data_IF_047286615227
#
_entry.id   IF_047286615227
#
_cell.length_a   1.000
_cell.length_b   1.000
_cell.length_c   1.000
_cell.angle_alpha   90.00
_cell.angle_beta   90.00
_cell.angle_gamma   90.00
#
_symmetry.space_group_name_H-M   'P 1'
#
loop_
_entity.id
_entity.type
_entity.pdbx_description
1 polymer ?
#
# COMPACT_ATOMS: atom_id res chain seq x y z
N UNK A 1 -20.07 -26.90 11.41
CA UNK A 1 -20.80 -28.42 11.32
C UNK A 1 -20.74 -28.81 12.21
N UNK A 2 -22.52 -29.92 12.21
CA UNK A 2 -23.09 -30.58 13.08
C UNK A 2 -21.63 -31.97 13.74
N UNK A 3 -20.84 -31.66 14.89
CA UNK A 3 -20.07 -32.73 15.15
C UNK A 3 -20.93 -34.09 15.46
N UNK A 4 -20.80 -35.16 15.06
CA UNK A 4 -21.29 -36.96 14.95
C UNK A 4 -20.21 -37.48 15.83
N UNK A 5 -19.97 -37.70 17.17
CA UNK A 5 -19.13 -38.34 17.79
C UNK A 5 -19.54 -39.77 18.06
N UNK A 6 -19.43 -40.95 17.68
CA UNK A 6 -19.67 -42.28 17.55
C UNK A 6 -19.02 -43.10 18.73
N UNK A 7 -20.02 -43.70 19.17
CA UNK A 7 -20.15 -44.63 20.37
C UNK A 7 -20.32 -45.99 19.75
N UNK A 8 -19.89 -46.96 20.78
CA UNK A 8 -20.53 -48.37 20.31
C UNK A 8 -22.02 -48.98 20.14
N UNK A 9 -22.78 -48.13 20.81
CA UNK A 9 -24.58 -48.23 20.88
C UNK A 9 -24.87 -47.46 20.48
N UNK A 10 -24.68 -46.14 20.75
CA UNK A 10 -25.61 -44.94 19.64
C UNK A 10 -24.59 -43.97 19.42
N UNK A 11 -25.12 -42.73 18.72
CA UNK A 11 -24.23 -41.85 18.71
C UNK A 11 -24.31 -40.77 18.88
N UNK A 12 -23.39 -39.62 19.26
CA UNK A 12 -24.14 -38.32 19.82
C UNK A 12 -23.91 -37.48 18.87
N UNK A 13 -25.22 -36.65 18.67
CA UNK A 13 -25.34 -35.14 17.93
C UNK A 13 -24.73 -34.06 18.85
N UNK A 14 -23.89 -33.19 17.88
CA UNK A 14 -23.64 -31.90 18.91
C UNK A 14 -23.56 -30.71 17.39
N UNK A 15 -25.18 -29.86 17.58
CA UNK A 15 -24.46 -29.00 17.11
C UNK A 15 -24.52 -27.26 17.24
N UNK A 16 -24.09 -26.63 15.98
CA UNK A 16 -23.62 -25.08 16.75
C UNK A 16 -25.07 -24.23 17.08
N UNK A 17 -25.41 -23.00 17.58
CA UNK A 17 -26.88 -22.70 17.74
C UNK A 17 -27.02 -21.93 16.45
N UNK A 18 -25.94 -21.60 15.52
CA UNK A 18 -26.32 -21.36 14.15
C UNK A 18 -26.98 -21.96 13.38
N UNK A 19 -27.19 -23.38 13.61
CA UNK A 19 -27.57 -24.63 12.75
C UNK A 19 -28.71 -25.13 13.43
N UNK A 20 -29.50 -25.45 12.32
CA UNK A 20 -30.88 -26.17 12.35
C UNK A 20 -30.81 -28.09 12.04
N UNK A 21 -30.94 -28.59 13.15
CA UNK A 21 -30.61 -30.18 12.74
C UNK A 21 -32.69 -30.62 13.19
N UNK A 22 -32.99 -30.99 11.78
CA UNK A 22 -33.97 -32.34 11.97
C UNK A 22 -33.58 -33.11 11.85
N UNK A 23 -33.72 -34.39 12.81
CA UNK A 23 -33.28 -35.55 13.07
C UNK A 23 -34.57 -36.39 13.04
N UNK A 24 -34.93 -37.51 11.46
CA UNK A 24 -36.09 -38.68 11.07
C UNK A 24 -35.24 -39.69 12.00
N UNK A 25 -35.98 -40.82 12.25
CA UNK A 25 -36.37 -41.97 12.59
C UNK A 25 -37.51 -42.84 12.02
N UNK A 26 -36.87 -43.62 11.26
CA UNK A 26 -38.01 -44.43 10.54
C UNK A 26 -39.15 -43.48 9.50
N UNK A 27 -38.61 -42.32 8.93
CA UNK A 27 -39.54 -41.39 7.91
C UNK A 27 -40.16 -40.75 8.99
N UNK A 28 -40.12 -40.62 10.08
CA UNK A 28 -40.65 -39.93 11.15
C UNK A 28 -39.77 -39.01 11.40
N UNK A 29 -40.56 -37.58 11.57
CA UNK A 29 -39.36 -36.36 12.42
C UNK A 29 -39.84 -36.45 14.02
N UNK A 30 -38.62 -36.70 14.68
CA UNK A 30 -38.16 -36.90 15.73
C UNK A 30 -37.79 -35.54 16.94
N UNK A 31 -36.84 -34.94 16.13
CA UNK A 31 -36.41 -33.69 16.70
C UNK A 31 -36.50 -32.46 15.79
N UNK A 32 -36.68 -31.54 15.83
CA UNK A 32 -36.59 -30.58 15.12
C UNK A 32 -35.96 -29.02 15.85
N UNK A 33 -35.05 -28.76 15.55
CA UNK A 33 -34.57 -27.39 16.44
C UNK A 33 -33.12 -26.73 16.02
N UNK A 34 -32.69 -25.76 16.63
CA UNK A 34 -31.13 -25.03 16.58
C UNK A 34 -30.27 -25.63 18.07
N UNK A 35 -29.04 -25.58 17.72
CA UNK A 35 -28.41 -26.02 18.52
C UNK A 35 -28.21 -27.25 19.04
N UNK A 36 -29.13 -28.00 18.78
CA UNK A 36 -29.03 -29.40 19.30
C UNK A 36 -28.54 -30.35 19.56
N UNK A 37 -28.34 -31.40 20.80
CA UNK A 37 -27.69 -31.63 21.13
C UNK A 37 -28.12 -32.85 21.74
N UNK A 38 -28.57 -34.73 21.09
CA UNK A 38 -28.80 -35.66 21.41
C UNK A 38 -28.11 -36.68 21.19
N UNK A 39 -28.52 -38.00 21.76
CA UNK A 39 -28.18 -39.37 21.44
C UNK A 39 -28.67 -39.46 20.55
N UNK A 40 -28.53 -40.25 19.56
CA UNK A 40 -29.07 -40.65 18.72
C UNK A 40 -28.82 -42.51 17.89
N UNK A 41 -29.74 -43.54 17.67
CA UNK A 41 -29.18 -44.93 17.23
C UNK A 41 -28.95 -44.63 15.29
N UNK A 42 -28.00 -45.35 15.26
CA UNK A 42 -27.51 -44.81 13.16
C UNK A 42 -28.58 -45.78 12.99
N UNK A 43 -29.08 -46.78 13.32
CA UNK A 43 -29.77 -47.37 12.27
C UNK A 43 -31.65 -46.63 12.40
N UNK A 44 -31.58 -46.47 10.80
CA UNK A 44 -33.03 -46.01 10.36
C UNK A 44 -33.02 -44.57 10.76
N UNK A 45 -31.71 -43.98 11.14
CA UNK A 45 -31.83 -42.42 11.45
C UNK A 45 -31.41 -41.69 10.26
N UNK A 46 -32.31 -40.56 10.06
CA UNK A 46 -31.39 -39.68 8.85
C UNK A 46 -31.55 -38.28 9.45
N UNK A 47 -30.60 -37.77 9.27
CA UNK A 47 -30.16 -36.16 9.08
C UNK A 47 -29.87 -35.15 8.45
N UNK A 48 -30.37 -33.91 9.02
CA UNK A 48 -30.91 -33.11 8.06
C UNK A 48 -30.07 -31.65 9.16
N UNK A 49 -29.06 -31.00 8.61
CA UNK A 49 -28.24 -29.77 9.08
C UNK A 49 -28.35 -28.78 7.98
N UNK A 50 -28.92 -27.49 8.62
CA UNK A 50 -29.58 -26.24 7.53
C UNK A 50 -28.96 -25.50 8.53
N UNK A 51 -28.35 -24.60 7.68
CA UNK A 51 -27.55 -23.82 8.47
C UNK A 51 -28.46 -22.14 8.56
N UNK A 52 -28.63 -21.78 9.42
CA UNK A 52 -29.22 -20.39 9.89
C UNK A 52 -28.78 -19.28 9.51
N UNK A 53 -27.58 -19.17 9.49
CA UNK A 53 -26.87 -17.90 9.48
C UNK A 53 -26.47 -16.84 8.00
N UNK A 54 -26.73 -15.89 8.20
CA UNK A 54 -26.62 -15.44 7.39
C UNK A 54 -25.19 -15.49 5.62
N UNK A 55 -25.56 -15.77 4.92
CA UNK A 55 -24.77 -16.03 3.83
C UNK A 55 -24.47 -14.97 2.28
N UNK A 56 -23.19 -15.30 1.82
CA UNK A 56 -23.37 -14.02 0.44
C UNK A 56 -23.04 -14.90 -0.42
N UNK A 57 -23.65 -14.35 -1.76
CA UNK A 57 -23.74 -14.72 -3.05
C UNK A 57 -23.32 -13.72 -3.50
N UNK A 58 -21.92 -13.72 -4.24
CA UNK A 58 -21.20 -13.00 -5.05
C UNK A 58 -21.76 -13.06 -6.39
N UNK A 59 -22.31 -12.29 -8.04
CA UNK A 59 -22.81 -12.17 -8.73
C UNK A 59 -22.58 -11.56 -9.99
N UNK A 60 -21.88 -11.96 -10.80
CA UNK A 60 -21.70 -11.46 -12.37
C UNK A 60 -22.49 -11.59 -13.25
N UNK A 61 -23.32 -10.57 -13.72
CA UNK A 61 -24.34 -11.25 -14.58
C UNK A 61 -23.88 -10.38 -16.03
N UNK A 62 -24.16 -11.05 -17.03
CA UNK A 62 -24.02 -10.17 -18.02
C UNK A 62 -26.11 -9.88 -19.18
N UNK A 63 -25.73 -8.94 -18.81
CA UNK A 63 -27.32 -8.56 -20.05
C UNK A 63 -27.40 -7.70 -20.91
N UNK A 64 -28.36 -7.20 -21.69
CA UNK A 64 -28.27 -6.86 -22.87
C UNK A 64 -29.30 -5.12 -22.52
N UNK A 65 -29.08 -3.86 -22.45
CA UNK A 65 -29.94 -2.96 -22.89
C UNK A 65 -31.04 -2.77 -24.40
N UNK A 66 -31.91 -1.78 -23.72
CA UNK A 66 -32.61 -1.70 -25.32
C UNK A 66 -32.05 -1.55 -26.56
N UNK A 67 -30.89 -1.03 -26.04
CA UNK A 67 -29.84 -0.52 -27.80
C UNK A 67 -29.28 -1.74 -28.07
N UNK A 68 -29.19 -2.73 -27.38
CA UNK A 68 -28.80 -4.03 -27.60
C UNK A 68 -27.20 -3.95 -27.34
N UNK A 69 -26.65 -3.17 -26.32
CA UNK A 69 -25.57 -2.91 -25.80
C UNK A 69 -25.23 -4.14 -24.67
N UNK A 70 -24.11 -4.89 -24.57
CA UNK A 70 -23.19 -5.77 -23.49
C UNK A 70 -23.53 -5.25 -22.14
N UNK A 71 -23.89 -5.69 -21.26
CA UNK A 71 -23.91 -4.57 -19.75
C UNK A 71 -23.22 -5.80 -18.64
N UNK A 72 -22.66 -5.74 -18.03
CA UNK A 72 -22.10 -7.12 -17.12
C UNK A 72 -23.02 -6.15 -15.79
N UNK A 73 -23.57 -6.51 -14.70
CA UNK A 73 -23.75 -6.34 -13.41
C UNK A 73 -22.85 -7.43 -12.66
N UNK A 74 -22.16 -6.28 -11.50
CA UNK A 74 -21.86 -7.29 -10.31
C UNK A 74 -22.45 -6.96 -9.10
N UNK A 75 -22.23 -7.41 -8.02
CA UNK A 75 -22.82 -7.14 -7.22
C UNK A 75 -22.90 -8.34 -5.95
N UNK A 76 -23.24 -8.32 -4.83
CA UNK A 76 -23.72 -9.31 -3.69
C UNK A 76 -24.79 -9.22 -3.49
N UNK A 77 -25.39 -10.85 -3.05
CA UNK A 77 -26.96 -10.83 -2.14
C UNK A 77 -26.52 -11.70 -0.70
N UNK A 78 -26.79 -11.41 0.28
CA UNK A 78 -26.87 -11.76 1.34
C UNK A 78 -28.29 -12.17 1.92
N UNK A 79 -27.99 -13.11 1.67
CA UNK A 79 -29.57 -14.39 2.57
C UNK A 79 -29.44 -15.18 3.73
N UNK A 80 -30.38 -15.53 3.97
CA UNK A 80 -30.47 -16.71 5.38
C UNK A 80 -31.55 -17.70 4.76
N UNK A 81 -31.51 -18.82 5.69
CA UNK A 81 -32.88 -19.73 5.55
C UNK A 81 -34.02 -19.12 7.17
N UNK A 82 -34.95 -18.48 6.04
CA UNK A 82 -35.76 -18.27 7.17
C UNK A 82 -36.63 -19.04 7.75
N UNK A 83 -37.32 -20.11 7.12
CA UNK A 83 -37.79 -21.69 7.20
C UNK A 83 -36.95 -22.70 7.27
N UNK A 84 -36.66 -23.51 8.33
CA UNK A 84 -35.87 -24.69 8.05
C UNK A 84 -36.79 -25.25 7.51
N UNK A 85 -38.51 -25.94 7.32
CA UNK A 85 -39.22 -27.12 7.49
C UNK A 85 -39.39 -27.11 6.06
N UNK A 86 -39.73 -25.55 5.74
CA UNK A 86 -39.68 -25.15 4.10
C UNK A 86 -38.64 -25.93 2.88
N UNK A 87 -37.57 -25.65 3.85
CA UNK A 87 -36.08 -25.58 2.71
C UNK A 87 -36.04 -27.04 2.42
N UNK A 88 -36.26 -27.75 3.60
CA UNK A 88 -35.74 -28.98 3.37
C UNK A 88 -36.44 -29.73 3.13
N UNK A 89 -37.74 -29.47 3.21
CA UNK A 89 -38.14 -30.21 1.60
C UNK A 89 -38.45 -29.91 0.29
N UNK A 90 -37.18 -28.76 -0.02
CA UNK A 90 -37.17 -28.75 -1.52
C UNK A 90 -35.39 -28.90 -1.64
N UNK A 91 -34.86 -29.17 -0.74
CA UNK A 91 -33.45 -29.08 -0.98
C UNK A 91 -32.58 -29.93 -0.11
N UNK A 92 -31.82 -30.99 -0.28
CA UNK A 92 -31.18 -31.64 0.61
C UNK A 92 -30.24 -31.58 1.15
N UNK A 93 -30.30 -31.06 2.18
CA UNK A 93 -29.45 -30.86 3.50
C UNK A 93 -28.84 -32.36 4.01
N UNK A 94 -29.05 -33.65 3.88
CA UNK A 94 -28.63 -34.70 4.34
C UNK A 94 -27.37 -34.99 5.12
N UNK A 95 -27.09 -35.70 6.36
CA UNK A 95 -26.11 -35.56 6.79
C UNK A 95 -25.40 -36.82 6.59
N UNK A 96 -24.41 -37.46 6.13
CA UNK A 96 -23.76 -38.94 5.87
C UNK A 96 -23.40 -39.18 7.93
N UNK A 97 -23.71 -39.91 8.42
CA UNK A 97 -23.99 -40.42 9.81
C UNK A 97 -22.91 -41.06 9.68
N UNK A 98 -22.38 -41.76 8.57
CA UNK A 98 -20.86 -42.26 9.11
C UNK A 98 -19.62 -41.58 8.98
N UNK A 99 -19.89 -40.24 7.84
CA UNK A 99 -18.31 -40.02 7.52
C UNK A 99 -18.90 -38.45 8.48
N UNK A 100 -19.72 -37.92 8.74
CA UNK A 100 -20.52 -36.75 9.38
C UNK A 100 -20.50 -35.35 8.33
N UNK A 101 -20.06 -35.73 7.08
CA UNK A 101 -20.34 -34.56 5.79
C UNK A 101 -21.45 -34.69 5.17
N UNK A 102 -22.00 -33.63 4.24
CA UNK A 102 -23.27 -33.49 3.71
C UNK A 102 -23.10 -34.29 2.25
N UNK A 103 -23.98 -35.17 2.25
CA UNK A 103 -24.78 -35.77 0.88
C UNK A 103 -24.74 -35.07 -0.03
N UNK A 104 -24.99 -33.74 -0.23
CA UNK A 104 -25.75 -33.65 -1.26
C UNK A 104 -24.84 -31.84 -1.35
N UNK A 105 -24.85 -30.98 -2.45
CA UNK A 105 -24.47 -29.91 -2.58
C UNK A 105 -25.60 -28.54 -2.38
N UNK A 106 -25.90 -28.68 -1.24
CA UNK A 106 -27.43 -27.60 -1.18
C UNK A 106 -27.13 -26.30 -1.63
N UNK A 107 -25.76 -25.55 -0.93
CA UNK A 107 -25.55 -23.85 -1.56
C UNK A 107 -25.68 -24.04 -2.53
N UNK A 108 -24.71 -24.80 -3.74
CA UNK A 108 -25.13 -24.73 -4.94
C UNK A 108 -25.85 -24.41 -5.69
N UNK A 109 -26.99 -25.25 -5.14
CA UNK A 109 -28.72 -25.24 -5.75
C UNK A 109 -29.34 -24.20 -5.10
N UNK A 110 -28.86 -23.61 -4.21
CA UNK A 110 -29.28 -21.85 -3.81
C UNK A 110 -28.56 -21.36 -4.60
N UNK A 111 -27.57 -21.09 -4.54
CA UNK A 111 -27.08 -20.14 -4.74
C UNK A 111 -27.46 -20.47 -6.82
N UNK A 112 -27.42 -21.25 -7.45
CA UNK A 112 -27.79 -21.23 -8.68
C UNK A 112 -29.17 -20.82 -9.01
N UNK A 113 -30.47 -20.84 -8.08
CA UNK A 113 -32.06 -20.43 -8.14
C UNK A 113 -31.47 -18.60 -7.93
N UNK A 114 -31.15 -17.90 -7.14
CA UNK A 114 -30.41 -16.95 -6.44
C UNK A 114 -29.83 -16.40 -7.31
N UNK A 115 -29.48 -16.81 -8.27
CA UNK A 115 -27.88 -16.11 -9.54
C UNK A 115 -29.24 -16.34 -10.51
N UNK A 116 -30.56 -16.82 -10.76
CA UNK A 116 -31.22 -17.01 -12.11
C UNK A 116 -32.16 -16.04 -11.53
N UNK A 117 -33.05 -15.70 -10.46
CA UNK A 117 -33.44 -14.77 -10.06
C UNK A 117 -32.80 -13.43 -10.21
N UNK A 118 -31.96 -12.85 -9.97
CA UNK A 118 -30.96 -11.73 -9.82
C UNK A 118 -31.14 -11.41 -11.82
N UNK A 119 -30.20 -12.64 -12.37
CA UNK A 119 -30.34 -12.45 -13.85
C UNK A 119 -31.87 -11.92 -14.20
N UNK A 120 -32.61 -12.48 -13.82
CA UNK A 120 -34.24 -11.96 -14.47
C UNK A 120 -34.42 -10.83 -14.21
N UNK A 121 -34.37 -10.47 -12.93
CA UNK A 121 -34.63 -9.26 -12.63
C UNK A 121 -33.75 -7.65 -12.69
N UNK A 122 -32.42 -7.98 -13.39
CA UNK A 122 -31.49 -7.25 -14.03
C UNK A 122 -32.03 -7.20 -14.88
N UNK A 123 -31.95 -8.40 -16.00
CA UNK A 123 -32.32 -8.64 -17.26
C UNK A 123 -33.57 -7.56 -17.80
N UNK A 124 -34.45 -7.63 -17.10
CA UNK A 124 -35.57 -7.15 -16.74
C UNK A 124 -35.57 -5.76 -16.95
N UNK A 125 -35.00 -4.91 -15.53
CA UNK A 125 -34.51 -3.38 -15.89
C UNK A 125 -33.70 -3.20 -16.93
N UNK A 126 -32.69 -3.87 -17.42
CA UNK A 126 -31.49 -3.02 -17.99
C UNK A 126 -32.17 -3.73 -19.79
N UNK A 127 -33.18 -4.09 -20.08
CA UNK A 127 -34.21 -4.08 -21.40
C UNK A 127 -34.77 -3.22 -21.49
N UNK A 128 -35.14 -2.19 -20.33
CA UNK A 128 -36.51 -1.60 -20.65
C UNK A 128 -35.50 -0.08 -20.73
N UNK A 129 -34.00 0.23 -21.00
CA UNK A 129 -33.74 1.21 -20.81
C UNK A 129 -32.76 1.25 -21.79
N UNK A 130 -32.05 2.79 -22.12
CA UNK A 130 -30.49 2.86 -23.21
C UNK A 130 -29.27 2.86 -21.90
N UNK A 131 -28.40 2.22 -22.84
CA UNK A 131 -27.01 2.28 -21.86
C UNK A 131 -26.51 3.45 -21.44
N UNK A 132 -27.27 4.37 -21.84
CA UNK A 132 -26.68 5.78 -21.53
C UNK A 132 -27.25 5.95 -20.42
N UNK A 133 -28.57 6.15 -20.36
CA UNK A 133 -29.37 6.06 -19.17
C UNK A 133 -29.21 5.49 -18.08
N UNK A 134 -28.93 4.15 -18.42
CA UNK A 134 -28.41 3.26 -17.22
C UNK A 134 -27.14 3.58 -16.08
N UNK A 135 -26.03 4.30 -17.45
CA UNK A 135 -24.70 4.87 -16.78
C UNK A 135 -25.15 5.97 -16.11
N UNK A 136 -26.10 6.82 -16.27
CA UNK A 136 -26.87 8.23 -16.07
C UNK A 136 -26.99 7.82 -14.64
N UNK A 137 -28.00 7.22 -14.62
CA UNK A 137 -28.73 6.76 -13.43
C UNK A 137 -27.84 6.06 -12.34
N UNK A 138 -27.05 5.29 -12.25
CA UNK A 138 -25.96 5.22 -11.44
C UNK A 138 -26.76 3.78 -11.04
N UNK A 139 -26.02 2.83 -10.00
CA UNK A 139 -26.34 1.68 -9.38
C UNK A 139 -27.63 1.67 -8.90
N UNK A 140 -28.15 3.43 -7.64
CA UNK A 140 -29.22 2.70 -6.84
C UNK A 140 -30.54 2.21 -7.55
N UNK A 141 -30.83 2.98 -8.72
CA UNK A 141 -32.26 2.01 -9.42
C UNK A 141 -32.04 0.68 -9.78
N UNK A 142 -31.14 0.51 -9.93
CA UNK A 142 -31.25 -1.18 -10.21
C UNK A 142 -31.18 -1.90 -9.27
N UNK A 143 -30.32 -1.82 -7.98
CA UNK A 143 -30.67 -2.05 -6.83
C UNK A 143 -31.66 -2.45 -6.48
N UNK A 144 -32.70 -1.11 -6.47
CA UNK A 144 -33.67 -0.78 -5.73
C UNK A 144 -34.85 -1.89 -6.80
N UNK A 145 -34.81 -2.28 -8.24
CA UNK A 145 -35.21 -2.92 -8.69
C UNK A 145 -34.88 -4.32 -9.05
N UNK A 146 -34.24 -5.08 -8.35
CA UNK A 146 -33.33 -6.54 -8.24
C UNK A 146 -34.52 -6.18 -6.99
N UNK A 147 -34.07 -5.34 -5.88
CA UNK A 147 -34.75 -5.98 -4.42
C UNK A 147 -36.35 -5.90 -4.60
N UNK A 148 -37.13 -5.11 -5.59
CA UNK A 148 -38.63 -5.20 -5.49
C UNK A 148 -39.09 -6.42 -6.32
N UNK A 149 -37.68 -6.95 -6.80
CA UNK A 149 -38.18 -7.87 -8.07
C UNK A 149 -37.83 -9.68 -6.71
N UNK A 150 -37.22 -9.48 -6.18
CA UNK A 150 -37.01 -10.48 -4.84
C UNK A 150 -38.18 -10.10 -3.78
N UNK A 151 -38.68 -9.34 -3.56
CA UNK A 151 -39.65 -9.19 -2.31
C UNK A 151 -40.99 -9.65 -3.02
N UNK A 152 -41.23 -9.79 -4.40
CA UNK A 152 -42.39 -9.87 -5.30
C UNK A 152 -42.38 -11.01 -5.48
N UNK A 153 -41.31 -11.65 -5.14
CA UNK A 153 -41.21 -13.47 -6.34
C UNK A 153 -41.61 -14.42 -4.98
N UNK A 154 -42.37 -15.31 -5.46
CA UNK A 154 -43.30 -16.18 -4.32
C UNK A 154 -42.01 -17.69 -4.02
N UNK A 155 -41.13 -17.61 -5.19
CA UNK A 155 -40.48 -18.57 -5.46
C UNK A 155 -39.33 -18.63 -3.96
N UNK A 156 -39.13 -17.37 -3.43
CA UNK A 156 -38.33 -17.56 -2.01
C UNK A 156 -38.73 -17.67 -0.78
N UNK A 157 -39.98 -16.93 -0.60
CA UNK A 157 -41.21 -17.78 0.52
C UNK A 157 -41.99 -18.82 -0.14
N UNK A 158 -41.73 -19.98 -1.20
CA UNK A 158 -41.49 -21.31 -1.38
C UNK A 158 -40.67 -22.13 -0.68
N UNK A 159 -39.61 -21.45 -0.64
CA UNK A 159 -38.53 -21.88 -0.42
C UNK A 159 -38.05 -21.86 0.95
N UNK A 160 -38.69 -21.12 1.61
CA UNK A 160 -38.20 -20.71 2.98
C UNK A 160 -36.78 -19.51 2.95
N UNK A 161 -36.59 -19.30 1.98
CA UNK A 161 -35.39 -18.11 1.98
C UNK A 161 -35.55 -16.85 2.19
N UNK A 162 -34.99 -15.86 3.14
CA UNK A 162 -34.86 -14.52 3.22
C UNK A 162 -34.07 -13.99 2.24
N UNK A 163 -33.61 -13.17 1.81
CA UNK A 163 -32.87 -11.76 1.18
C UNK A 163 -32.98 -10.93 2.26
N UNK A 164 -31.65 -11.11 3.11
CA UNK A 164 -31.29 -10.06 4.00
C UNK A 164 -30.94 -8.22 3.09
N UNK A 165 -29.77 -8.43 2.41
CA UNK A 165 -29.66 -7.21 1.56
C UNK A 165 -29.43 -7.59 -0.16
N UNK A 166 -29.16 -6.54 -0.74
CA UNK A 166 -28.79 -6.67 -1.92
C UNK A 166 -27.82 -5.82 -2.64
N UNK A 167 -26.74 -5.66 -2.90
CA UNK A 167 -25.59 -5.13 -3.27
C UNK A 167 -25.22 -4.82 -4.69
N UNK A 168 -25.36 -3.93 -5.40
CA UNK A 168 -24.73 -3.95 -7.12
C UNK A 168 -23.24 -3.02 -6.92
N UNK A 169 -22.92 -3.43 -7.04
CA UNK A 169 -21.21 -3.12 -6.67
C UNK A 169 -20.63 -2.70 -8.00
N UNK A 170 -20.89 -2.64 -9.31
CA UNK A 170 -20.46 -2.34 -10.39
C UNK A 170 -21.91 -2.22 -11.70
N UNK A 171 -21.62 -1.79 -12.54
CA UNK A 171 -22.33 -1.89 -13.58
C UNK A 171 -21.39 -1.57 -14.71
N UNK A 172 -20.86 -1.92 -15.51
CA UNK A 172 -19.95 -1.69 -16.42
C UNK A 172 -20.78 -2.94 -17.89
N UNK A 173 -20.16 -1.70 -18.88
CA UNK A 173 -20.39 -1.75 -20.57
C UNK A 173 -18.96 -3.00 -20.94
N UNK A 174 -19.59 -3.24 -22.05
CA UNK A 174 -18.45 -3.72 -23.02
C UNK A 174 -16.78 -2.41 -23.18
N UNK A 175 -15.73 -2.85 -23.21
CA UNK A 175 -14.41 -2.55 -22.99
C UNK A 175 -15.01 -1.77 -24.48
N UNK A 176 -15.31 -1.84 -25.39
CA UNK A 176 -15.74 -1.40 -26.78
C UNK A 176 -16.78 0.06 -26.51
N UNK A 177 -17.61 -0.58 -26.02
CA UNK A 177 -18.56 0.74 -25.98
C UNK A 177 -17.67 1.55 -24.18
N UNK A 178 -17.36 1.02 -23.93
CA UNK A 178 -16.24 1.90 -22.64
C UNK A 178 -15.60 2.99 -23.50
N UNK A 179 -14.94 2.35 -24.07
CA UNK A 179 -14.04 3.58 -25.05
C UNK A 179 -14.95 4.63 -25.78
N UNK A 180 -15.95 3.85 -26.19
CA UNK A 180 -16.58 4.94 -27.32
C UNK A 180 -16.99 6.11 -26.47
N UNK A 181 -17.59 5.69 -25.52
CA UNK A 181 -18.53 6.83 -24.49
C UNK A 181 -17.68 7.67 -23.88
N UNK A 182 -16.34 7.34 -23.77
CA UNK A 182 -15.22 7.96 -22.88
C UNK A 182 -14.68 8.95 -24.21
N UNK A 183 -14.92 8.72 -25.50
CA UNK A 183 -14.19 9.23 -26.61
C UNK A 183 -14.65 10.79 -26.77
N UNK A 184 -16.16 10.97 -26.39
CA UNK A 184 -16.16 12.66 -27.16
C UNK A 184 -15.84 13.38 -25.39
N UNK A 185 -16.19 12.79 -24.50
CA UNK A 185 -15.46 13.32 -23.25
C UNK A 185 -14.24 13.75 -23.33
N UNK A 186 -13.23 12.37 -23.89
CA UNK A 186 -11.72 12.74 -24.12
C UNK A 186 -11.23 13.75 -24.88
N UNK A 187 -12.04 13.85 -25.99
CA UNK A 187 -11.72 14.64 -27.01
C UNK A 187 -12.06 16.27 -26.99
N UNK A 188 -13.43 16.26 -26.18
CA UNK A 188 -13.55 17.74 -25.05
C UNK A 188 -12.64 18.25 -24.25
N UNK A 189 -12.06 17.02 -23.28
CA UNK A 189 -11.10 17.30 -22.25
C UNK A 189 -9.98 18.21 -23.14
N UNK A 190 -9.58 17.02 -24.43
CA UNK A 190 -8.51 17.84 -25.21
C UNK A 190 -8.83 18.91 -25.77
N UNK A 191 -9.49 18.85 -25.99
CA UNK A 191 -10.01 20.50 -27.21
C UNK A 191 -9.84 21.54 -25.97
N UNK A 192 -10.60 21.42 -24.69
CA UNK A 192 -10.13 22.56 -23.81
C UNK A 192 -8.62 22.65 -23.63
N UNK A 193 -7.87 21.58 -22.95
CA UNK A 193 -6.69 21.73 -23.11
C UNK A 193 -5.63 22.34 -24.12
N UNK A 194 -6.26 22.00 -25.32
CA UNK A 194 -5.57 22.79 -26.88
C UNK A 194 -5.98 24.57 -26.67
N UNK A 195 -7.35 24.64 -26.15
CA UNK A 195 -7.71 26.21 -26.32
C UNK A 195 -7.42 26.68 -24.98
N UNK A 196 -7.01 26.31 -23.78
CA UNK A 196 -6.23 26.76 -23.03
C UNK A 196 -4.52 27.34 -23.38
N UNK A 197 -4.08 26.13 -24.05
CA UNK A 197 -2.99 26.69 -24.43
C UNK A 197 -2.76 27.68 -25.33
N UNK A 198 -3.08 27.53 -26.41
CA UNK A 198 -3.71 28.52 -27.57
C UNK A 198 -3.88 29.52 -26.25
N UNK A 199 -4.96 29.73 -25.56
CA UNK A 199 -4.69 31.05 -24.88
C UNK A 199 -4.13 31.55 -24.57
N UNK A 200 -2.77 30.62 -24.23
CA UNK A 200 -1.60 31.09 -22.92
C UNK A 200 -0.94 31.72 -23.78
N UNK A 201 -0.51 30.76 -25.41
CA UNK A 201 0.07 31.35 -26.45
C UNK A 201 -0.20 32.71 -26.64
N UNK A 202 -1.83 32.58 -27.07
CA UNK A 202 -2.00 34.28 -27.81
C UNK A 202 -1.62 35.51 -26.54
N UNK A 203 -1.76 35.15 -25.16
CA UNK A 203 -1.65 35.62 -23.90
C UNK A 203 0.05 36.52 -23.83
N UNK A 204 0.86 35.35 -24.36
CA UNK A 204 2.28 35.27 -24.06
C UNK A 204 2.73 36.30 -25.41
N UNK A 205 2.08 36.07 -26.66
CA UNK A 205 2.37 36.58 -27.58
C UNK A 205 2.62 37.98 -28.03
N UNK A 206 0.66 38.64 -27.23
CA UNK A 206 0.35 39.88 -27.27
C UNK A 206 1.18 40.29 -25.84
N UNK A 207 1.56 39.35 -25.06
CA UNK A 207 2.58 40.47 -24.05
C UNK A 207 4.33 40.90 -24.51
N UNK A 208 4.34 39.81 -25.05
CA UNK A 208 5.24 39.96 -25.98
C UNK A 208 5.58 41.20 -27.21
N UNK A 209 4.62 41.25 -27.57
CA UNK A 209 4.18 42.28 -28.27
C UNK A 209 3.91 43.41 -28.03
N UNK A 210 3.65 43.64 -26.85
CA UNK A 210 3.44 44.89 -25.52
C UNK A 210 4.46 45.43 -25.25
N UNK A 211 5.58 44.08 -25.13
CA UNK A 211 6.34 44.43 -24.26
C UNK A 211 8.09 45.16 -25.58
N UNK A 212 7.54 44.27 -26.73
CA UNK A 212 7.73 44.84 -28.00
C UNK A 212 7.78 46.43 -28.55
N UNK A 213 6.84 46.38 -28.50
CA UNK A 213 5.95 47.57 -28.98
C UNK A 213 6.68 49.44 -27.64
N UNK A 214 6.69 48.75 -26.60
CA UNK A 214 7.25 49.92 -25.18
C UNK A 214 8.67 49.41 -25.78
N UNK A 215 8.93 48.83 -25.84
CA UNK A 215 10.80 48.69 -26.30
C UNK A 215 10.94 49.38 -27.07
N UNK A 216 10.67 49.43 -28.53
CA UNK A 216 10.54 50.04 -29.47
C UNK A 216 10.09 52.07 -29.13
N UNK A 217 9.19 52.15 -28.25
CA UNK A 217 8.40 53.57 -27.59
C UNK A 217 9.48 53.43 -26.78
N UNK A 218 10.03 53.07 -26.10
CA UNK A 218 10.95 53.50 -25.07
C UNK A 218 12.27 53.86 -26.10
N UNK A 219 12.75 53.27 -27.47
CA UNK A 219 13.92 53.25 -28.04
C UNK A 219 13.55 54.52 -28.44
N UNK A 220 12.14 54.62 -29.12
CA UNK A 220 12.33 56.36 -30.29
C UNK A 220 12.42 57.11 -28.83
N UNK A 221 11.96 57.24 -27.82
CA UNK A 221 11.78 58.47 -26.58
C UNK A 221 13.54 58.56 -26.28
N UNK A 222 14.06 57.12 -25.79
CA UNK A 222 15.56 57.23 -25.98
C UNK A 222 16.24 57.76 -27.23
N UNK A 223 16.06 57.78 -28.65
CA UNK A 223 16.64 58.48 -29.64
C UNK A 223 16.49 60.37 -29.16
N UNK A 224 15.33 60.23 -29.03
CA UNK A 224 15.09 61.47 -28.30
C UNK A 224 15.75 62.47 -27.21
N UNK A 225 16.09 61.69 -26.15
CA UNK A 225 16.33 62.25 -24.64
C UNK A 225 18.55 60.69 -24.86
N UNK A 226 18.86 60.85 -25.64
CA UNK A 226 20.07 59.61 -25.68
C UNK A 226 20.97 60.69 -24.49
N UNK A 227 21.55 61.78 -24.22
CA UNK A 227 21.92 62.53 -23.35
C UNK A 227 21.73 61.94 -21.61
N UNK A 228 20.61 61.66 -21.51
CA UNK A 228 20.36 61.68 -19.89
C UNK A 228 20.21 60.38 -19.88
N UNK A 229 20.10 58.95 -20.76
CA UNK A 229 20.09 58.01 -20.58
C UNK A 229 20.73 56.84 -20.72
N UNK A 230 21.84 57.50 -21.49
CA UNK A 230 23.43 56.77 -21.12
C UNK A 230 23.79 56.84 -19.34
N UNK A 231 23.17 57.76 -18.83
CA UNK A 231 23.84 58.37 -17.28
C UNK A 231 22.49 57.38 -16.29
N UNK A 232 21.44 57.22 -17.18
CA UNK A 232 20.68 56.51 -16.40
C UNK A 232 20.46 54.80 -17.14
N UNK A 233 20.95 54.70 -18.04
CA UNK A 233 21.36 53.10 -18.04
C UNK A 233 22.50 52.74 -17.47
N UNK A 234 24.10 53.43 -17.18
CA UNK A 234 24.88 53.39 -16.48
C UNK A 234 24.40 52.77 -15.14
N UNK A 235 23.67 53.98 -14.70
CA UNK A 235 23.26 53.44 -13.42
C UNK A 235 22.25 52.73 -12.83
N UNK A 236 21.43 52.04 -13.97
CA UNK A 236 20.29 50.83 -13.80
C UNK A 236 21.64 49.64 -14.39
N UNK A 237 22.32 49.82 -14.88
CA UNK A 237 23.38 48.64 -15.42
C UNK A 237 24.18 48.50 -13.63
N UNK A 238 24.88 49.27 -13.48
CA UNK A 238 25.52 49.36 -11.97
C UNK A 238 24.78 49.01 -11.33
N UNK A 239 23.31 49.76 -10.72
CA UNK A 239 22.48 48.85 -9.64
C UNK A 239 21.82 47.25 -9.90
N UNK A 240 21.90 47.15 -11.11
CA UNK A 240 21.68 45.41 -11.26
C UNK A 240 22.50 44.77 -11.26
N UNK A 241 24.07 44.89 -11.20
CA UNK A 241 25.20 44.58 -11.47
C UNK A 241 25.33 44.19 -9.63
N UNK A 242 25.29 45.64 -8.81
CA UNK A 242 25.85 45.58 -7.88
C UNK A 242 24.42 44.86 -6.92
N UNK A 243 23.34 44.71 -7.22
CA UNK A 243 22.18 43.83 -6.81
C UNK A 243 22.71 42.32 -6.98
N UNK A 244 23.35 41.54 -8.40
CA UNK A 244 23.42 40.74 -8.73
C UNK A 244 25.05 40.14 -7.72
N UNK A 245 26.02 40.94 -7.61
CA UNK A 245 26.81 40.91 -7.02
C UNK A 245 26.79 40.57 -5.53
N UNK A 246 25.44 41.73 -5.02
CA UNK A 246 25.16 41.42 -3.74
C UNK A 246 24.52 39.84 -3.22
N UNK A 247 23.39 39.58 -4.18
CA UNK A 247 23.02 38.05 -3.90
C UNK A 247 23.77 37.07 -3.50
N UNK A 248 25.22 37.49 -4.50
CA UNK A 248 26.04 36.03 -5.43
C UNK A 248 26.94 35.91 -3.75
N UNK A 249 27.51 37.55 -3.44
CA UNK A 249 28.22 37.51 -1.91
C UNK A 249 27.13 37.51 -1.08
N UNK A 250 26.28 37.38 -0.82
CA UNK A 250 24.66 37.31 0.36
C UNK A 250 25.32 35.47 0.33
N UNK A 251 25.21 34.96 -0.72
CA UNK A 251 25.02 33.29 -0.79
C UNK A 251 26.01 32.66 -0.93
N UNK A 252 27.44 33.37 -1.61
CA UNK A 252 28.92 32.97 -0.83
C UNK A 252 29.26 33.28 0.31
N UNK A 253 29.08 34.25 0.83
CA UNK A 253 29.20 34.45 2.42
C UNK A 253 28.18 33.63 3.39
N UNK A 254 26.92 32.94 3.13
CA UNK A 254 26.53 32.39 3.70
C UNK A 254 26.87 30.87 3.20
N UNK A 255 27.45 30.96 2.26
CA UNK A 255 28.00 29.26 1.99
C UNK A 255 29.52 29.07 2.59
N UNK A 256 30.25 30.46 2.63
CA UNK A 256 31.54 30.27 3.48
C UNK A 256 31.15 30.47 4.99
N UNK A 257 30.37 30.85 5.23
CA UNK A 257 29.74 31.13 6.82
C UNK A 257 29.66 29.12 7.44
N UNK A 258 28.82 28.59 6.25
CA UNK A 258 28.57 27.20 6.39
C UNK A 258 29.71 26.34 6.62
N UNK A 259 30.58 26.76 5.87
CA UNK A 259 31.53 26.30 5.95
C UNK A 259 32.45 26.55 6.87
N UNK A 260 32.43 27.52 7.16
CA UNK A 260 33.49 27.51 8.56
C UNK A 260 32.85 26.92 9.92
N UNK A 261 31.26 27.29 10.00
CA UNK A 261 30.78 26.55 10.89
C UNK A 261 30.85 25.27 11.41
N UNK A 262 31.11 24.69 9.82
CA UNK A 262 31.03 23.38 9.91
C UNK A 262 32.73 22.79 9.90
N UNK A 263 33.43 23.37 9.67
CA UNK A 263 34.85 23.33 10.14
C UNK A 263 34.82 23.67 11.39
N UNK A 264 34.54 24.43 11.99
CA UNK A 264 34.65 24.49 13.46
C UNK A 264 34.12 23.63 14.44
N UNK A 265 32.74 23.21 13.83
CA UNK A 265 32.37 22.22 14.63
C UNK A 265 32.93 20.43 14.57
N UNK A 266 33.57 20.83 13.10
CA UNK A 266 34.39 19.27 13.15
C UNK A 266 35.80 19.44 13.74
N UNK A 267 36.31 20.47 13.69
CA UNK A 267 37.10 21.40 14.98
C UNK A 267 37.02 20.84 16.42
N UNK A 268 35.71 21.35 16.85
CA UNK A 268 35.82 21.09 17.57
C UNK A 268 35.69 19.28 18.01
N UNK A 269 34.45 18.64 17.50
CA UNK A 269 34.64 17.67 18.06
C UNK A 269 35.94 16.45 17.21
N UNK A 270 37.10 17.24 16.34
CA UNK A 270 38.63 16.31 17.25
C UNK A 270 39.42 16.59 17.64
N UNK A 271 39.27 17.53 18.04
CA UNK A 271 39.72 18.35 19.35
C UNK A 271 39.49 17.68 20.46
N UNK A 272 37.81 17.59 20.92
CA UNK A 272 37.34 16.79 21.81
C UNK A 272 37.63 14.96 22.16
N UNK A 273 37.80 14.49 20.76
CA UNK A 273 38.08 13.00 20.89
C UNK A 273 39.50 13.05 21.03
N UNK A 274 40.69 13.86 20.46
CA UNK A 274 41.91 13.87 20.94
C UNK A 274 42.29 14.41 22.16
N UNK A 275 41.56 15.17 22.56
CA UNK A 275 41.47 15.79 24.37
C UNK A 275 40.76 14.28 25.33
N UNK A 276 39.94 13.68 24.42
CA UNK A 276 39.88 12.15 25.52
C UNK A 276 40.50 11.56 25.42
N UNK A 277 41.01 11.12 24.22
CA UNK A 277 42.57 10.09 23.53
C UNK A 277 43.68 10.43 24.76
N UNK A 278 43.82 11.91 24.96
CA UNK A 278 45.40 12.39 25.26
C UNK A 278 44.61 12.07 27.08
N UNK A 279 43.53 12.42 27.86
CA UNK A 279 43.06 12.63 28.86
C UNK A 279 43.06 10.84 29.15
N UNK A 280 42.91 9.60 28.73
CA UNK A 280 42.77 8.43 28.68
C UNK A 280 44.40 8.22 28.54
N UNK A 281 44.85 8.54 27.58
CA UNK A 281 46.72 8.23 27.45
C UNK A 281 47.22 8.71 29.04
N UNK A 282 46.87 9.77 29.29
CA UNK A 282 47.43 10.22 30.81
C UNK A 282 46.96 9.64 31.65
N UNK A 283 45.29 9.32 31.67
CA UNK A 283 45.29 7.99 33.01
C UNK A 283 45.74 6.78 33.30
N UNK A 284 45.96 6.55 31.53
CA UNK A 284 46.91 5.33 31.45
C UNK A 284 48.64 5.24 32.18
N UNK A 285 49.39 6.50 31.49
CA UNK A 285 50.60 6.42 32.32
C UNK A 285 50.37 6.92 33.39
N UNK A 286 49.62 7.59 34.21
CA UNK A 286 49.54 7.53 35.76
C UNK A 286 49.41 6.41 36.46
N UNK A 287 48.77 5.23 35.80
CA UNK A 287 48.42 4.32 36.44
C UNK A 287 49.55 3.08 36.46
N UNK A 288 50.38 3.59 35.21
CA UNK A 288 51.77 3.14 34.75
C UNK A 288 52.71 3.29 35.96
N UNK A 289 52.45 4.41 36.45
CA UNK A 289 53.75 5.20 37.40
C UNK A 289 53.36 5.11 38.39
N UNK A 290 52.26 4.34 39.43
CA UNK A 290 51.30 3.74 40.25
C UNK A 290 52.05 2.14 40.20
N UNK A 291 52.34 1.97 39.25
CA UNK A 291 52.99 0.21 39.74
C UNK A 291 54.85 0.15 40.10
N UNK A 292 54.87 -0.85 40.73
CA UNK A 292 56.30 -1.13 40.89
C UNK A 292 57.24 -1.36 39.73
N UNK A 293 58.52 -1.16 39.63
CA UNK A 293 59.27 -1.32 38.82
C UNK A 293 59.20 -3.39 38.46
N UNK A 294 58.76 -4.16 39.38
CA UNK A 294 58.79 -5.95 38.87
C UNK A 294 57.76 -6.23 38.43
N UNK A 295 56.52 -5.13 38.48
CA UNK A 295 55.46 -5.45 37.87
C UNK A 295 55.28 -5.04 36.49
N UNK A 296 55.94 -3.72 35.93
CA UNK A 296 56.20 -3.42 34.59
C UNK A 296 56.79 -4.00 34.18
N UNK A 297 58.11 -5.15 34.20
CA UNK A 297 58.47 -6.16 33.67
C UNK A 297 57.73 -7.02 33.21
N UNK A 298 56.88 -7.39 34.20
CA UNK A 298 55.98 -8.53 33.81
C UNK A 298 54.74 -8.26 32.94
N UNK A 299 54.47 -7.02 32.82
CA UNK A 299 53.38 -6.34 31.67
C UNK A 299 54.25 -5.87 30.81
N UNK A 300 55.40 -5.70 30.35
CA UNK A 300 55.83 -5.31 29.16
C UNK A 300 56.18 -6.82 28.95
N UNK A 301 57.07 -8.33 29.23
CA UNK A 301 57.29 -9.11 29.07
C UNK A 301 55.99 -10.21 28.18
N UNK A 302 54.35 -9.66 28.88
CA UNK A 302 52.96 -10.32 28.60
C UNK A 302 52.89 -9.86 27.09
N UNK A 303 52.88 -8.29 26.73
CA UNK A 303 52.89 -7.42 26.00
C UNK A 303 53.91 -7.70 25.00
N UNK A 304 55.02 -8.11 24.49
CA UNK A 304 55.72 -9.02 23.92
C UNK A 304 55.77 -10.04 23.56
N UNK A 305 54.90 -11.01 24.62
CA UNK A 305 54.65 -12.49 24.47
C UNK A 305 53.40 -12.64 23.57
N UNK A 306 52.71 -11.70 23.87
CA UNK A 306 51.34 -11.32 22.88
C UNK A 306 51.50 -10.78 21.53
N UNK A 307 52.40 -10.36 21.84
CA UNK A 307 52.55 -9.63 19.46
C UNK A 307 53.66 -10.61 18.97
N UNK A 308 54.38 -11.69 19.77
CA UNK A 308 55.02 -12.55 19.17
C UNK A 308 54.37 -13.60 18.80
N UNK A 309 53.16 -14.03 18.79
CA UNK A 309 52.19 -15.09 18.28
C UNK A 309 51.64 -14.80 17.08
N UNK A 310 52.12 -13.42 16.81
CA UNK A 310 51.35 -13.26 15.58
C UNK A 310 52.48 -12.94 14.41
N UNK A 311 53.60 -13.18 14.26
CA UNK A 311 54.92 -13.00 13.41
C UNK A 311 55.11 -14.42 12.87
N UNK A 312 54.79 -15.07 11.63
CA UNK A 312 54.85 -16.46 11.26
C UNK A 312 56.11 -16.59 10.45
N UNK A 313 56.82 -15.84 10.82
CA UNK A 313 58.45 -16.03 10.01
C UNK A 313 59.27 -14.19 9.72
N UNK A 314 60.22 -14.18 10.83
CA UNK A 314 60.90 -13.07 10.75
C UNK A 314 62.05 -13.07 10.07
N UNK A 315 63.04 -13.62 8.57
CA UNK A 315 63.91 -13.34 8.04
C UNK A 315 64.24 -12.55 8.13
N UNK A 316 64.98 -12.61 9.57
CA UNK A 316 66.02 -11.44 9.00
C UNK A 316 67.51 -11.46 8.45
N UNK A 317 68.39 -10.99 7.24
CA UNK A 317 68.95 -10.82 6.77
C UNK A 317 69.98 -9.87 7.11
N UNK A 318 71.08 -10.00 7.01
CA UNK A 318 72.56 -9.63 8.29
C UNK A 318 72.57 -8.19 7.61
N UNK A 319 72.32 -7.86 6.42
CA UNK A 319 72.65 -6.56 5.76
C UNK A 319 71.08 -5.66 6.48
N UNK A 320 70.08 -5.77 7.04
CA UNK A 320 69.60 -4.85 7.37
C UNK A 320 69.50 -3.90 8.77
N UNK A 321 70.50 -5.19 9.70
CA UNK A 321 71.10 -5.02 11.04
C UNK A 321 72.28 -3.69 10.76
N UNK A 322 72.88 -3.59 9.67
CA UNK A 322 73.78 -2.80 9.10
C UNK A 322 73.21 -1.33 9.08
N UNK A 323 72.39 -1.01 8.38
CA UNK A 323 71.81 -0.14 7.81
C UNK A 323 70.93 0.72 9.09
N UNK A 324 70.29 -0.11 10.00
CA UNK A 324 70.07 0.59 11.05
C UNK A 324 70.64 1.25 12.13
N UNK A 325 71.85 0.41 12.03
CA UNK A 325 73.03 1.05 12.92
C UNK A 325 73.94 2.21 12.36
N UNK A 326 73.76 2.10 10.99
CA UNK A 326 74.55 3.50 10.85
C UNK A 326 73.33 5.03 10.45
N UNK A 327 72.22 4.03 10.43
CA UNK A 327 71.03 5.29 10.41
C UNK A 327 70.69 5.80 11.75
N UNK A 328 71.34 5.21 13.06
CA UNK A 328 70.94 5.73 14.45
C UNK A 328 72.34 6.04 14.80
N UNK A 329 73.41 5.72 14.19
CA UNK A 329 74.56 6.50 14.54
C UNK A 329 74.53 8.19 13.73
N UNK A 330 74.09 8.63 12.85
CA UNK A 330 73.57 9.89 12.07
C UNK A 330 72.54 10.57 12.81
N UNK A 331 72.00 10.04 13.56
CA UNK A 331 70.68 10.89 14.32
C UNK A 331 71.79 11.57 15.37
N UNK A 332 72.54 10.66 15.94
CA UNK A 332 73.17 10.80 17.38
C UNK A 332 74.33 11.81 16.82
N UNK A 333 74.53 12.05 16.09
CA UNK A 333 76.03 13.09 15.99
C UNK A 333 75.41 14.50 14.87
N UNK A 334 73.77 14.96 14.66
CA UNK A 334 73.88 16.24 13.96
C UNK A 334 73.55 17.16 15.55
N UNK A 335 74.02 18.20 15.34
CA UNK A 335 74.55 19.32 16.22
C UNK A 335 73.07 20.17 15.75
N UNK A 336 72.23 20.35 17.37
CA UNK A 336 71.48 21.48 17.25
C UNK A 336 71.65 22.72 16.29
N UNK A 337 70.92 23.59 15.51
CA UNK A 337 71.48 24.36 15.43
C UNK A 337 70.22 25.49 15.35
N UNK A 338 70.38 26.48 16.52
CA UNK A 338 69.24 27.33 17.22
C UNK A 338 68.89 27.66 15.69
N UNK A 339 68.57 29.01 15.35
CA UNK A 339 67.40 30.24 15.36
C UNK A 339 66.26 30.29 14.84
#
# INVERSE_FOLDING_TARGET
MAQIKRYFIANQLRAEASQHIQYFRKGKLRKSGKGLSFWFDPNGASLTEIPMNDRELIFMIKGQSSDYQDLAVQGSVIWRVGDADKIASRVDFGIDINKGGRLGKPEEHIKSVLTGLVREFADAYLKDKEVRDLLEAGLSPIQAAIAVGFDADPTLQAMGLEVVSIRVSALSPSSELYRALQAPTFESLQQKADEATFSRRALAVDKERAIAENELQNQIELASRRKDLIAREDANARSEAEAKAGAKRIMVEADSAAKIIGAEAEAKRIRAVEQAAADMEKARMDAIASVPPSVMFALAAQEFAGKLEKIDSLTVSPDMLSGMIQQAKAIMTSPAMET
#
